data_IF_712721923551
#
_entry.id   IF_712721923551
#
_cell.length_a   1.000
_cell.length_b   1.000
_cell.length_c   1.000
_cell.angle_alpha   90.00
_cell.angle_beta   90.00
_cell.angle_gamma   90.00
#
_symmetry.space_group_name_H-M   'P 1'
#
loop_
_entity.id
_entity.type
_entity.pdbx_description
1 polymer ?
#
# COMPACT_ATOMS: atom_id res chain seq x y z
N UNK A 1 -2.80 5.81 -12.35
CA UNK A 1 -2.56 5.84 -11.70
C UNK A 1 -3.29 4.49 -10.69
N UNK A 2 -3.91 3.86 -11.46
CA UNK A 2 -5.30 2.66 -10.83
C UNK A 2 -4.79 1.65 -11.09
N UNK A 3 -5.51 0.69 -10.41
CA UNK A 3 -5.20 -1.33 -9.96
C UNK A 3 -5.61 -1.24 -11.38
N UNK A 4 -4.82 -2.42 -11.96
CA UNK A 4 -5.45 -2.85 -13.39
C UNK A 4 -6.04 -4.33 -13.13
N UNK A 5 -6.29 -5.00 -14.00
CA UNK A 5 -6.86 -6.53 -14.01
C UNK A 5 -8.13 -6.80 -12.75
N UNK A 6 -8.82 -5.72 -13.05
CA UNK A 6 -10.07 -5.58 -11.67
C UNK A 6 -9.64 -6.66 -10.47
N UNK A 7 -8.53 -5.86 -10.12
CA UNK A 7 -7.78 -6.04 -8.39
C UNK A 7 -8.97 -5.20 -7.61
N UNK A 8 -9.91 -4.30 -8.67
CA UNK A 8 -10.23 -3.25 -7.36
C UNK A 8 -11.38 -4.20 -7.32
N UNK A 9 -12.00 -5.25 -8.25
CA UNK A 9 -13.41 -5.83 -8.10
C UNK A 9 -13.05 -6.92 -6.86
N UNK A 10 -11.53 -7.46 -6.84
CA UNK A 10 -11.27 -8.58 -5.68
C UNK A 10 -11.12 -8.05 -4.52
N UNK A 11 -10.69 -7.01 -4.10
CA UNK A 11 -10.84 -6.50 -3.28
C UNK A 11 -12.14 -5.86 -2.80
N UNK A 12 -12.83 -5.93 -3.53
CA UNK A 12 -14.34 -5.47 -3.00
C UNK A 12 -15.02 -7.05 -2.25
N UNK A 13 -14.70 -7.77 -3.50
CA UNK A 13 -15.52 -9.21 -3.01
C UNK A 13 -14.96 -9.73 -2.06
N UNK A 14 -13.59 -9.59 -1.64
CA UNK A 14 -13.02 -10.48 -0.56
C UNK A 14 -13.32 -9.68 0.55
N UNK A 15 -12.62 -8.09 0.77
CA UNK A 15 -13.17 -7.69 1.89
C UNK A 15 -14.22 -7.22 2.43
N UNK A 16 -15.38 -7.36 1.72
CA UNK A 16 -16.54 -7.32 2.44
C UNK A 16 -17.26 -8.37 2.81
N UNK A 17 -16.60 -9.59 2.61
CA UNK A 17 -17.19 -10.66 3.04
C UNK A 17 -16.55 -11.43 4.66
N UNK A 18 -14.53 -11.05 4.36
CA UNK A 18 -14.34 -11.45 5.66
C UNK A 18 -13.40 -10.86 5.64
N UNK A 19 -12.13 -10.66 7.07
CA UNK A 19 -11.29 -10.07 7.32
C UNK A 19 -10.15 -10.22 6.40
N UNK A 20 -9.63 -8.62 6.13
CA UNK A 20 -8.58 -9.18 4.67
C UNK A 20 -7.66 -8.18 4.73
N UNK A 21 -6.47 -8.55 4.71
CA UNK A 21 -5.19 -8.49 4.02
C UNK A 21 -4.87 -8.38 2.80
N UNK A 22 -4.67 -6.82 1.91
CA UNK A 22 -4.07 -6.40 0.48
C UNK A 22 -2.93 -6.65 0.61
N UNK A 23 -2.13 -7.46 -0.33
CA UNK A 23 -0.27 -7.18 -1.18
C UNK A 23 -0.78 -6.46 -1.91
N UNK A 24 -0.30 -5.09 -2.01
CA UNK A 24 0.13 -4.21 -3.26
C UNK A 24 1.36 -4.77 -4.15
N UNK A 25 1.28 -4.78 -4.89
CA UNK A 25 2.52 -5.17 -5.91
C UNK A 25 2.16 -4.13 -7.36
N UNK A 26 2.97 -3.59 -6.95
CA UNK A 26 3.70 -2.19 -8.18
C UNK A 26 4.87 -1.82 -7.45
N UNK A 27 4.74 -1.06 -8.73
CA UNK A 27 6.37 -0.36 -9.05
C UNK A 27 6.43 0.98 -8.41
N UNK A 28 5.08 1.59 -8.07
CA UNK A 28 5.13 2.93 -7.54
C UNK A 28 3.69 2.93 -6.67
N UNK A 29 3.38 4.44 -6.31
CA UNK A 29 1.94 4.43 -5.27
C UNK A 29 1.12 4.27 -6.43
N UNK A 30 0.08 3.68 -6.22
CA UNK A 30 -1.33 3.74 -6.95
C UNK A 30 -2.74 4.12 -5.84
N UNK A 31 -4.03 4.74 -6.81
CA UNK A 31 -4.81 4.84 -5.87
C UNK A 31 -5.52 3.69 -5.26
N UNK A 32 -5.32 4.27 -3.84
CA UNK A 32 -6.01 3.24 -2.85
C UNK A 32 -7.02 3.90 -1.66
N UNK A 33 -6.75 5.72 -1.59
CA UNK A 33 -7.62 5.84 -0.87
C UNK A 33 -9.08 5.55 -0.67
N UNK A 34 -9.73 5.52 -1.88
CA UNK A 34 -11.27 4.56 -1.58
C UNK A 34 -11.51 3.58 -0.88
N UNK A 35 -10.53 2.79 -1.26
CA UNK A 35 -10.32 1.25 -1.60
C UNK A 35 -10.01 1.28 0.64
N UNK A 36 -8.98 1.85 1.06
CA UNK A 36 -8.91 1.39 2.65
C UNK A 36 -9.63 0.99 3.88
N UNK A 37 -10.32 2.20 3.64
CA UNK A 37 -11.65 1.60 4.29
C UNK A 37 -12.00 0.48 4.79
N UNK A 38 -12.34 -0.28 3.36
CA UNK A 38 -12.70 -1.68 2.45
C UNK A 38 -11.50 -2.57 3.26
N UNK A 39 -10.66 -2.73 3.78
CA UNK A 39 -9.10 -3.14 3.88
C UNK A 39 -8.96 -3.24 5.25
N UNK A 40 -8.88 -4.58 5.86
CA UNK A 40 -8.18 -4.09 7.23
C UNK A 40 -6.78 -4.56 7.49
N UNK A 41 -6.15 -4.92 6.88
CA UNK A 41 -4.49 -4.32 6.60
C UNK A 41 -4.36 -4.40 5.66
N UNK A 42 -3.29 -3.26 4.84
CA UNK A 42 -2.21 -2.95 3.88
C UNK A 42 -1.32 -2.77 3.79
N UNK A 43 -0.37 -3.55 3.00
CA UNK A 43 0.59 -3.77 2.58
C UNK A 43 0.97 -3.52 1.20
N UNK A 44 2.49 -2.77 1.15
CA UNK A 44 2.98 -2.01 -0.12
C UNK A 44 4.41 -2.98 -0.44
N UNK A 45 4.23 -4.15 -1.38
CA UNK A 45 5.34 -4.74 -1.52
C UNK A 45 5.83 -4.58 -2.63
N UNK A 46 5.99 -3.16 -3.08
CA UNK A 46 6.54 -3.26 -4.79
C UNK A 46 6.67 -4.12 -5.59
N UNK A 47 7.87 -4.47 -6.14
CA UNK A 47 8.48 -5.46 -6.85
C UNK A 47 9.04 -6.60 -6.26
N UNK A 48 8.87 -7.20 -5.69
CA UNK A 48 9.75 -8.43 -4.61
C UNK A 48 10.98 -9.04 -4.97
N UNK A 49 10.26 -9.73 -6.41
CA UNK A 49 11.38 -10.29 -6.96
C UNK A 49 10.75 -11.57 -6.84
N UNK A 50 11.89 -12.59 -6.87
CA UNK A 50 11.89 -14.22 -6.93
C UNK A 50 11.09 -14.96 -5.48
N UNK A 51 11.59 -14.55 -4.90
CA UNK A 51 11.88 -14.83 -3.28
C UNK A 51 10.37 -14.49 -2.75
N UNK A 52 9.64 -14.32 -2.64
CA UNK A 52 8.37 -14.66 -2.33
C UNK A 52 7.91 -14.57 -0.75
N UNK A 53 8.69 -15.91 -0.24
CA UNK A 53 8.42 -16.17 0.84
C UNK A 53 8.76 -14.66 1.52
N UNK A 54 9.88 -14.13 1.20
CA UNK A 54 9.95 -12.72 2.33
C UNK A 54 8.80 -12.24 2.67
N UNK A 55 7.11 -11.80 1.61
CA UNK A 55 6.49 -11.63 2.17
C UNK A 55 5.70 -12.30 3.06
N UNK A 56 5.81 -13.56 3.05
CA UNK A 56 5.36 -14.26 4.52
C UNK A 56 5.58 -14.39 5.70
N UNK A 57 7.25 -14.38 5.45
CA UNK A 57 8.39 -13.39 6.54
C UNK A 57 7.90 -13.08 7.62
N UNK A 58 6.82 -11.73 7.01
CA UNK A 58 6.84 -10.55 7.93
C UNK A 58 4.88 -10.68 7.93
N UNK A 59 4.34 -10.93 7.19
CA UNK A 59 3.10 -11.21 7.55
C UNK A 59 3.03 -12.51 8.65
N UNK A 60 3.39 -13.61 8.84
CA UNK A 60 3.30 -14.52 9.67
C UNK A 60 3.83 -14.32 11.02
N UNK A 61 4.74 -13.00 10.80
CA UNK A 61 5.46 -12.45 11.81
C UNK A 61 6.65 -13.26 12.82
N UNK A 62 7.37 -14.07 11.44
CA UNK A 62 8.60 -14.46 11.69
C UNK A 62 9.65 -13.21 11.63
N UNK A 63 9.09 -12.11 11.24
CA UNK A 63 9.99 -10.92 11.51
C UNK A 63 8.85 -9.83 11.35
N UNK A 64 9.25 -8.19 11.86
CA UNK A 64 8.61 -7.52 11.85
C UNK A 64 8.96 -6.43 10.79
N UNK A 65 7.34 -5.85 10.27
CA UNK A 65 7.69 -4.62 9.37
C UNK A 65 8.67 -3.28 9.73
N UNK A 66 9.40 -3.10 9.19
CA UNK A 66 10.51 -2.12 9.29
C UNK A 66 10.15 -1.26 8.45
N UNK A 67 10.00 -1.63 7.23
CA UNK A 67 9.65 -0.45 5.72
C UNK A 67 8.94 0.46 5.99
N UNK A 68 10.11 1.42 5.62
CA UNK A 68 9.25 3.34 5.34
C UNK A 68 9.47 3.65 4.06
N UNK A 69 8.03 4.44 4.09
CA UNK A 69 7.56 4.70 2.37
C UNK A 69 9.05 5.57 1.87
N UNK A 70 9.42 5.09 0.28
CA UNK A 70 10.73 5.61 0.04
C UNK A 70 9.83 6.90 -0.84
N UNK A 71 8.58 6.68 -1.26
CA UNK A 71 7.92 8.27 -1.93
C UNK A 71 6.62 8.35 -1.69
N UNK A 72 6.32 9.58 -1.16
CA UNK A 72 4.74 10.19 -1.28
C UNK A 72 3.23 9.12 -2.05
N UNK A 73 2.64 8.74 -1.35
CA UNK A 73 1.92 8.44 -1.48
C UNK A 73 0.66 9.64 -1.40
N UNK A 74 -0.11 9.75 -2.53
CA UNK A 74 -1.04 10.82 -3.00
C UNK A 74 -2.79 9.99 -2.86
N UNK A 75 -3.30 11.00 -2.29
CA UNK A 75 -4.61 10.86 -2.46
C UNK A 75 -5.44 10.46 -3.50
N UNK A 76 -5.22 11.91 -4.52
CA UNK A 76 -5.53 12.02 -6.10
C UNK A 76 -4.43 12.19 -6.68
N UNK A 77 -4.43 11.71 -8.09
CA UNK A 77 -3.56 11.96 -8.81
C UNK A 77 -3.53 13.39 -9.46
N UNK A 78 -4.44 14.00 -8.78
CA UNK A 78 -4.67 15.62 -9.29
C UNK A 78 -3.67 16.24 -8.65
N UNK A 79 -3.43 15.42 -7.61
CA UNK A 79 -2.14 16.16 -6.87
C UNK A 79 -0.66 16.14 -7.46
N UNK A 80 -1.01 15.33 -8.32
CA UNK A 80 0.56 15.18 -8.67
C UNK A 80 1.32 16.27 -10.13
N UNK A 81 2.27 16.78 -9.88
CA UNK A 81 3.46 16.23 -8.69
C UNK A 81 3.27 17.08 -7.58
N UNK A 82 3.68 15.82 -6.51
CA UNK A 82 3.83 16.06 -5.07
C UNK A 82 4.77 15.32 -4.62
N UNK A 83 5.90 16.00 -3.50
CA UNK A 83 6.79 15.79 -3.27
C UNK A 83 7.51 16.43 -1.49
N UNK A 84 7.61 15.26 -0.43
CA UNK A 84 8.25 15.97 0.50
C UNK A 84 9.05 17.36 0.53
N UNK A 85 8.42 18.48 1.02
CA UNK A 85 9.09 19.51 1.21
C UNK A 85 8.32 20.63 0.16
N UNK A 86 7.17 20.19 -0.63
CA UNK A 86 6.90 20.94 -1.00
C UNK A 86 5.44 21.92 -0.72
N UNK A 87 5.37 23.03 -1.15
CA UNK A 87 4.37 24.14 -0.18
C UNK A 87 2.95 23.50 0.38
N UNK A 88 2.39 22.86 -0.82
CA UNK A 88 1.36 21.77 -0.63
C UNK A 88 1.36 20.63 -0.56
N UNK A 89 1.99 20.10 0.53
CA UNK A 89 2.27 18.99 0.46
C UNK A 89 1.10 17.96 1.79
N UNK A 90 0.48 17.79 0.68
CA UNK A 90 -0.71 17.26 1.47
C UNK A 90 -1.09 15.47 0.97
N UNK A 91 -0.11 14.43 1.29
CA UNK A 91 -0.22 13.12 1.13
C UNK A 91 -1.05 12.34 2.18
N UNK A 92 -1.65 11.26 0.96
CA UNK A 92 -2.53 10.18 1.72
C UNK A 92 -1.63 9.62 2.89
N UNK A 93 -0.36 8.78 2.69
CA UNK A 93 0.69 8.71 3.30
C UNK A 93 1.71 9.40 2.93
N UNK A 94 2.54 10.38 4.26
CA UNK A 94 3.79 10.62 3.89
C UNK A 94 5.37 9.90 3.47
N UNK A 95 5.95 10.45 2.85
CA UNK A 95 7.09 10.26 2.68
C UNK A 95 7.74 9.79 4.23
N UNK A 96 8.54 8.22 4.39
CA UNK A 96 8.97 7.73 6.03
C UNK A 96 7.79 7.31 6.31
N UNK A 97 6.62 7.23 6.17
CA UNK A 97 5.48 6.32 6.42
C UNK A 97 5.61 5.01 6.85
N UNK A 98 5.41 4.47 7.81
CA UNK A 98 5.31 2.47 7.79
C UNK A 98 4.74 2.30 9.28
N UNK A 99 3.54 1.40 9.18
CA UNK A 99 3.90 0.91 10.63
C UNK A 99 4.78 0.10 11.02
N UNK A 100 4.92 -1.05 12.16
CA UNK A 100 5.68 -1.48 12.21
C UNK A 100 4.56 -2.67 13.28
N UNK A 101 4.96 -3.72 13.19
CA UNK A 101 4.58 -5.24 14.30
C UNK A 101 5.29 -4.91 15.31
N UNK A 102 4.83 -6.08 16.21
CA UNK A 102 5.25 -5.67 17.86
C UNK A 102 5.94 -6.86 18.40
#
# INVERSE_FOLDING_TARGET
>A
LTIPLGGVETIKNVCSSLKCLVILISGRPLVMEPYLPLVDAFVAAWLPGTEGQGVTDVIFGDYDFQGKLSRTWFKSVKQLPMNVGDKHYDPLFPFGFGLTTL
#
